data_IF_918222948846
#
_entry.id   IF_918222948846
#
_cell.length_a   1.000
_cell.length_b   1.000
_cell.length_c   1.000
_cell.angle_alpha   90.00
_cell.angle_beta   90.00
_cell.angle_gamma   90.00
#
_symmetry.space_group_name_H-M   'P 1'
#
loop_
_entity.id
_entity.type
_entity.pdbx_description
1 polymer ?
#
# COMPACT_ATOMS: atom_id res chain seq x y z
N UNK A 1 23.71 16.94 -87.81
CA UNK A 1 22.76 17.18 -87.03
C UNK A 1 23.60 15.70 -86.09
N UNK A 2 24.27 16.05 -85.51
CA UNK A 2 24.81 14.83 -84.35
C UNK A 2 23.81 15.18 -82.62
N UNK A 3 22.81 14.06 -82.42
CA UNK A 3 22.59 14.19 -81.30
C UNK A 3 23.29 12.98 -80.44
N UNK A 4 23.80 13.51 -79.03
CA UNK A 4 24.68 12.76 -77.81
C UNK A 4 23.75 12.63 -76.90
N UNK A 5 23.54 10.71 -76.84
CA UNK A 5 22.94 10.43 -75.97
C UNK A 5 23.99 10.20 -74.75
N UNK A 6 23.94 10.88 -73.48
CA UNK A 6 24.37 10.46 -71.83
C UNK A 6 24.04 9.31 -71.44
N UNK A 7 25.32 8.85 -71.51
CA UNK A 7 25.57 7.52 -70.20
C UNK A 7 25.13 7.32 -68.79
N UNK A 8 24.08 6.49 -68.94
CA UNK A 8 23.97 6.21 -67.66
C UNK A 8 24.69 5.04 -66.68
N UNK A 9 25.23 5.51 -65.19
CA UNK A 9 26.19 5.12 -64.33
C UNK A 9 25.11 4.54 -63.53
N UNK A 10 24.93 3.45 -63.92
CA UNK A 10 24.42 2.23 -62.60
C UNK A 10 25.31 1.93 -60.81
N UNK A 11 24.54 2.73 -60.29
CA UNK A 11 25.71 2.45 -58.96
C UNK A 11 24.74 1.28 -58.17
N UNK A 12 25.85 0.32 -58.07
CA UNK A 12 24.97 -0.95 -57.60
C UNK A 12 25.41 -0.57 -55.73
N UNK A 13 24.33 -0.20 -55.17
CA UNK A 13 24.37 -0.50 -53.97
C UNK A 13 24.13 -1.51 -52.86
N UNK A 14 25.28 -2.17 -52.67
CA UNK A 14 24.83 -3.24 -51.44
C UNK A 14 24.67 -2.94 -50.12
N UNK A 15 23.83 -3.33 -49.89
CA UNK A 15 22.96 -3.18 -48.84
C UNK A 15 23.57 -4.55 -47.96
N UNK A 16 24.74 -4.20 -47.33
CA UNK A 16 25.17 -4.96 -46.11
C UNK A 16 23.85 -4.91 -44.98
N UNK A 17 23.06 -6.11 -45.00
CA UNK A 17 22.37 -6.06 -43.61
C UNK A 17 23.12 -6.86 -42.79
N UNK A 18 23.62 -5.55 -41.55
CA UNK A 18 24.46 -5.85 -40.12
C UNK A 18 23.41 -6.59 -39.51
N UNK A 19 23.26 -7.83 -38.93
CA UNK A 19 22.48 -8.39 -37.62
C UNK A 19 22.98 -7.74 -36.97
N UNK A 20 22.95 -6.86 -36.29
CA UNK A 20 23.14 -6.37 -35.07
C UNK A 20 22.43 -7.08 -33.57
N UNK A 21 22.81 -7.94 -32.94
CA UNK A 21 22.29 -8.21 -32.00
C UNK A 21 22.31 -7.08 -31.09
N UNK A 22 21.33 -6.73 -31.05
CA UNK A 22 20.88 -5.49 -29.96
C UNK A 22 21.18 -6.27 -28.33
N UNK A 23 21.94 -6.05 -27.55
CA UNK A 23 22.81 -6.34 -26.29
C UNK A 23 21.65 -5.22 -25.97
N UNK A 24 20.25 -5.42 -25.59
CA UNK A 24 19.99 -4.31 -24.39
C UNK A 24 20.97 -4.11 -23.40
N UNK A 25 21.84 -3.29 -22.88
CA UNK A 25 22.59 -2.47 -22.14
C UNK A 25 21.38 -2.18 -21.23
N UNK A 26 20.79 -2.70 -20.24
CA UNK A 26 19.93 -2.38 -18.98
C UNK A 26 21.34 -1.28 -18.65
N UNK A 27 20.71 0.05 -19.07
CA UNK A 27 21.60 1.00 -18.21
C UNK A 27 20.40 1.49 -17.09
N UNK A 28 21.31 1.36 -15.74
CA UNK A 28 20.30 1.52 -14.54
C UNK A 28 20.18 3.27 -14.67
N UNK A 29 19.12 3.38 -14.66
CA UNK A 29 18.62 4.82 -14.65
C UNK A 29 18.65 4.96 -13.23
N UNK A 30 19.59 5.57 -12.94
CA UNK A 30 19.40 6.54 -11.46
C UNK A 30 18.79 7.84 -11.54
N UNK A 31 17.72 8.22 -11.03
CA UNK A 31 17.27 9.24 -11.78
C UNK A 31 17.87 10.13 -10.27
N UNK A 32 19.14 11.15 -10.67
CA UNK A 32 19.52 11.54 -8.98
C UNK A 32 19.01 13.18 -9.77
N UNK A 33 17.28 12.89 -8.32
CA UNK A 33 17.10 14.32 -8.19
C UNK A 33 18.48 15.42 -7.71
N UNK A 34 18.74 16.30 -8.36
CA UNK A 34 19.76 17.55 -7.59
C UNK A 34 19.34 18.05 -6.04
N UNK A 35 20.15 17.49 -5.65
CA UNK A 35 19.91 18.57 -4.02
C UNK A 35 20.31 17.43 -2.74
N UNK A 36 20.88 16.61 -2.85
CA UNK A 36 21.35 15.13 -1.50
C UNK A 36 22.76 16.10 -0.86
N UNK A 37 22.78 16.95 0.35
CA UNK A 37 24.18 16.62 1.13
C UNK A 37 23.80 15.44 1.92
N UNK A 38 24.92 14.97 2.19
CA UNK A 38 25.38 13.83 3.04
C UNK A 38 25.36 13.90 3.94
N UNK A 39 24.24 14.48 4.80
CA UNK A 39 23.96 14.77 6.41
C UNK A 39 22.09 14.60 5.99
N UNK A 40 21.93 12.87 5.89
CA UNK A 40 20.52 12.39 6.24
C UNK A 40 19.15 13.59 6.06
N UNK A 41 19.65 14.30 4.90
CA UNK A 41 18.45 15.44 4.62
C UNK A 41 17.72 15.15 3.26
N UNK A 42 18.42 14.18 2.82
CA UNK A 42 17.25 13.44 1.78
C UNK A 42 15.94 13.31 1.56
N UNK A 43 15.16 14.30 1.38
CA UNK A 43 13.76 13.95 0.95
C UNK A 43 13.70 14.12 -0.98
N UNK A 44 14.79 14.54 -1.45
CA UNK A 44 14.07 14.27 -2.28
C UNK A 44 15.62 13.41 -3.19
N UNK A 45 15.86 12.29 -2.85
CA UNK A 45 16.95 11.53 -2.99
C UNK A 45 16.72 9.64 -2.51
N UNK A 46 15.70 9.57 -2.03
CA UNK A 46 15.64 8.33 -1.29
C UNK A 46 15.32 7.14 -3.22
N UNK A 47 16.45 6.61 -3.10
CA UNK A 47 16.33 5.54 -4.58
C UNK A 47 15.42 4.61 -4.52
N UNK A 48 14.10 5.32 -5.51
CA UNK A 48 13.41 4.92 -6.29
C UNK A 48 14.31 3.78 -7.58
N UNK A 49 14.06 2.21 -7.78
CA UNK A 49 14.47 1.41 -8.18
C UNK A 49 13.58 0.76 -8.71
N UNK A 50 12.81 1.24 -10.25
CA UNK A 50 12.05 0.69 -11.01
C UNK A 50 12.39 -0.45 -11.66
N UNK A 51 12.18 -1.58 -12.42
CA UNK A 51 12.24 -2.85 -13.33
C UNK A 51 10.86 -2.65 -14.49
N UNK A 52 10.92 -3.88 -15.05
CA UNK A 52 10.04 -3.24 -15.53
C UNK A 52 8.45 -3.77 -15.28
N UNK A 53 8.30 -4.41 -14.06
CA UNK A 53 6.99 -4.62 -13.23
C UNK A 53 7.13 -4.07 -11.80
N UNK A 54 8.08 -3.80 -11.37
CA UNK A 54 8.19 -3.23 -10.22
C UNK A 54 9.20 -1.87 -9.99
N UNK A 55 8.20 -1.31 -8.62
CA UNK A 55 8.90 -0.01 -8.51
C UNK A 55 9.19 -0.68 -6.62
N UNK A 56 10.23 -0.06 -6.56
CA UNK A 56 11.34 -0.19 -4.82
C UNK A 56 11.30 0.97 -4.34
N UNK A 57 10.81 1.37 -3.03
CA UNK A 57 10.39 2.29 -2.20
C UNK A 57 11.61 2.08 -1.38
N UNK A 58 12.76 2.94 -1.53
CA UNK A 58 14.04 2.08 -0.63
C UNK A 58 14.47 2.85 0.98
N UNK A 59 13.97 2.93 1.80
CA UNK A 59 13.88 3.94 2.83
C UNK A 59 14.67 3.13 3.86
N UNK A 60 15.54 3.07 4.37
CA UNK A 60 16.20 3.00 5.48
C UNK A 60 15.49 2.34 6.71
N UNK A 61 14.32 3.17 6.84
CA UNK A 61 13.45 2.64 7.95
C UNK A 61 12.59 3.16 7.54
N UNK A 62 10.94 2.82 8.39
CA UNK A 62 9.40 3.07 8.51
C UNK A 62 8.93 4.55 7.93
N UNK A 63 10.16 5.52 8.49
CA UNK A 63 9.90 6.86 8.76
C UNK A 63 10.27 7.27 7.34
N UNK A 64 11.43 7.02 6.65
CA UNK A 64 11.80 7.51 5.22
C UNK A 64 10.99 6.85 4.64
N UNK A 65 10.80 5.63 4.43
CA UNK A 65 9.65 4.89 3.10
C UNK A 65 8.01 5.76 3.62
N UNK A 66 7.40 5.97 4.26
CA UNK A 66 6.61 7.11 4.96
C UNK A 66 6.44 8.03 4.08
N UNK A 67 7.85 8.74 4.33
CA UNK A 67 8.31 10.31 3.32
C UNK A 67 7.83 10.07 2.03
N UNK A 68 8.63 9.07 1.06
CA UNK A 68 8.89 8.65 -0.03
C UNK A 68 7.30 8.31 -0.82
N UNK A 69 6.72 7.54 0.13
CA UNK A 69 5.02 6.63 -0.26
C UNK A 69 4.53 7.91 -0.33
N UNK A 70 4.39 8.71 0.43
CA UNK A 70 3.87 10.26 0.35
C UNK A 70 3.83 11.40 -0.71
N UNK A 71 5.03 11.45 -0.83
CA UNK A 71 5.42 12.03 -2.17
C UNK A 71 5.64 11.59 -3.31
N UNK A 72 5.49 9.76 -3.61
CA UNK A 72 4.97 8.94 -4.51
C UNK A 72 4.05 9.73 -5.06
N UNK A 73 3.00 9.37 -3.87
CA UNK A 73 1.27 9.30 -3.96
C UNK A 73 0.93 11.12 -4.23
N UNK A 74 1.21 11.92 -3.63
CA UNK A 74 1.45 13.59 -3.68
C UNK A 74 2.80 14.14 -4.26
N UNK A 75 3.22 14.24 -5.29
CA UNK A 75 4.58 14.59 -5.73
C UNK A 75 4.61 16.18 -5.14
N UNK A 76 3.59 16.83 -4.96
CA UNK A 76 3.61 18.52 -4.66
C UNK A 76 4.26 19.76 -5.00
N UNK A 77 4.84 19.11 -6.36
CA UNK A 77 5.38 19.91 -7.43
C UNK A 77 4.55 20.89 -8.60
N UNK A 78 3.29 20.78 -8.18
CA UNK A 78 2.14 21.77 -8.91
C UNK A 78 1.44 22.12 -8.00
N UNK A 79 0.20 23.16 -7.84
CA UNK A 79 -0.77 23.60 -7.16
C UNK A 79 -1.60 21.80 -6.85
N UNK A 80 -1.99 21.30 -7.96
CA UNK A 80 -2.87 20.36 -7.79
C UNK A 80 -2.47 19.43 -7.37
N UNK A 81 -1.39 19.16 -7.01
CA UNK A 81 -0.76 17.95 -6.64
C UNK A 81 -0.22 17.85 -5.08
N UNK A 82 -0.81 18.86 -4.00
CA UNK A 82 -0.44 18.80 -2.70
C UNK A 82 -2.13 18.11 -2.07
N UNK A 83 -1.21 17.48 -0.90
CA UNK A 83 -2.44 16.86 -0.60
C UNK A 83 -3.58 17.65 0.58
N UNK A 84 -4.82 17.46 0.40
CA UNK A 84 -5.65 18.36 0.83
C UNK A 84 -5.44 18.23 2.85
N UNK A 85 -4.79 17.35 3.06
CA UNK A 85 -4.36 17.54 4.62
C UNK A 85 -3.16 15.96 5.08
N UNK A 86 -2.57 16.05 5.85
CA UNK A 86 -1.57 14.98 6.10
C UNK A 86 -1.69 14.24 7.30
N UNK A 87 -1.29 13.34 7.62
CA UNK A 87 -1.79 12.12 9.23
C UNK A 87 -0.45 12.08 9.77
N UNK A 88 -0.02 12.30 11.16
CA UNK A 88 1.54 11.92 11.43
C UNK A 88 0.89 10.69 12.46
N UNK A 89 1.27 10.24 12.33
CA UNK A 89 0.74 8.97 13.61
C UNK A 89 2.44 8.29 13.99
N UNK A 90 1.88 8.12 15.32
CA UNK A 90 2.81 7.23 16.29
C UNK A 90 3.89 6.08 15.60
N UNK A 91 5.23 6.24 15.76
CA UNK A 91 6.26 5.14 15.75
C UNK A 91 6.25 4.16 16.93
N UNK A 92 6.05 4.64 18.00
CA UNK A 92 6.21 4.13 19.34
C UNK A 92 4.51 3.68 19.39
N UNK A 93 3.47 3.29 19.16
CA UNK A 93 2.24 2.81 18.74
C UNK A 93 1.74 2.32 17.40
N UNK A 94 2.42 1.38 16.72
CA UNK A 94 1.86 0.71 15.85
C UNK A 94 0.47 0.43 15.62
N UNK A 95 -0.10 0.21 16.73
CA UNK A 95 -2.00 -0.14 16.76
C UNK A 95 -2.56 0.96 16.06
N UNK A 96 -1.85 2.42 16.75
CA UNK A 96 -2.98 3.38 16.42
C UNK A 96 -2.09 4.08 15.17
N UNK A 97 -1.03 3.69 14.83
CA UNK A 97 -0.32 4.14 13.25
C UNK A 97 -1.18 3.21 12.53
N UNK A 98 -1.19 2.03 12.28
CA UNK A 98 -1.96 1.30 11.51
C UNK A 98 -3.52 1.48 11.34
N UNK A 99 -4.15 1.96 11.91
CA UNK A 99 -5.32 2.55 12.49
C UNK A 99 -5.74 3.39 11.64
N UNK A 100 -4.65 4.44 11.82
CA UNK A 100 -4.68 5.97 10.75
C UNK A 100 -4.68 5.62 9.03
N UNK A 101 -4.70 4.79 8.82
CA UNK A 101 -4.87 4.03 6.95
C UNK A 101 -6.18 4.46 6.87
N UNK A 102 -6.97 4.33 7.52
CA UNK A 102 -8.30 4.90 7.05
C UNK A 102 -8.35 6.26 6.84
N UNK A 103 -7.65 7.01 7.46
CA UNK A 103 -7.59 8.56 7.38
C UNK A 103 -7.06 8.68 5.55
N UNK A 104 -6.54 8.12 4.99
CA UNK A 104 -6.35 8.13 3.65
C UNK A 104 -7.53 7.94 2.38
N UNK A 105 -8.22 7.05 2.97
CA UNK A 105 -9.54 6.73 2.32
C UNK A 105 -10.62 8.22 2.30
N UNK A 106 -11.50 8.26 0.83
CA UNK A 106 -12.43 9.72 0.92
C UNK A 106 -13.27 9.79 2.12
N UNK A 107 -13.51 10.56 2.60
CA UNK A 107 -12.92 12.22 2.30
C UNK A 107 -12.37 12.83 2.97
N UNK A 108 -11.16 12.22 3.44
CA UNK A 108 -10.53 13.26 4.25
C UNK A 108 -8.95 13.00 3.25
N UNK A 109 -8.59 11.53 2.60
CA UNK A 109 -7.09 11.57 1.72
C UNK A 109 -6.10 12.23 2.26
N UNK A 110 -5.50 11.29 3.82
CA UNK A 110 -4.67 11.99 4.46
C UNK A 110 -3.29 11.35 4.16
N UNK A 111 -2.26 11.34 3.44
CA UNK A 111 -1.38 10.71 3.42
C UNK A 111 -0.76 10.44 4.33
N UNK A 112 0.44 9.54 5.10
CA UNK A 112 0.54 9.57 6.53
C UNK A 112 1.90 9.28 6.49
N UNK A 113 2.32 10.33 7.31
CA UNK A 113 3.70 10.67 7.68
C UNK A 113 3.73 10.23 9.07
N UNK A 114 5.18 9.28 9.37
CA UNK A 114 5.47 8.59 10.89
C UNK A 114 6.46 9.65 11.69
N UNK A 115 6.03 9.73 13.00
CA UNK A 115 7.16 10.54 14.16
C UNK A 115 6.95 10.08 15.45
N UNK A 116 8.12 9.95 16.04
CA UNK A 116 7.97 9.69 17.05
C UNK A 116 7.39 11.02 17.98
N UNK A 117 6.99 10.39 19.51
CA UNK A 117 5.86 11.35 20.70
C UNK A 117 7.02 12.45 20.96
N UNK A 118 8.70 12.14 21.08
CA UNK A 118 9.66 13.12 21.59
C UNK A 118 9.96 13.95 20.52
N UNK A 119 9.96 14.01 19.33
CA UNK A 119 10.30 15.13 18.17
C UNK A 119 9.93 14.41 16.57
N UNK A 120 9.45 15.20 15.81
CA UNK A 120 9.65 15.47 15.12
C UNK A 120 10.43 14.84 13.85
N UNK A 121 10.74 13.85 13.45
CA UNK A 121 12.25 13.73 12.38
C UNK A 121 11.99 14.59 11.80
N UNK A 122 13.52 14.60 11.16
CA UNK A 122 14.05 15.78 10.03
C UNK A 122 13.43 15.27 8.84
N UNK A 123 12.77 13.87 8.47
CA UNK A 123 12.95 13.45 7.01
C UNK A 123 10.74 13.96 7.10
N UNK A 124 10.76 13.71 8.24
CA UNK A 124 9.27 14.22 8.24
C UNK A 124 8.59 15.23 8.70
N UNK A 125 9.61 16.33 8.92
CA UNK A 125 9.17 17.88 9.01
C UNK A 125 9.42 18.44 7.55
N UNK A 126 10.97 17.53 6.62
CA UNK A 126 10.59 17.99 5.46
C UNK A 126 9.88 17.82 4.38
N UNK A 127 9.56 16.28 4.55
CA UNK A 127 8.26 16.06 3.72
C UNK A 127 6.85 16.92 3.95
N UNK A 128 6.52 17.12 5.49
CA UNK A 128 5.37 17.82 5.40
C UNK A 128 5.76 19.42 4.56
N UNK A 129 7.20 20.26 5.04
CA UNK A 129 7.24 21.17 4.27
C UNK A 129 7.08 21.23 2.62
N UNK A 130 7.92 19.97 2.23
CA UNK A 130 7.00 19.80 0.36
C UNK A 130 6.01 19.32 0.30
N UNK A 131 5.45 18.87 0.92
CA UNK A 131 3.81 18.39 0.90
C UNK A 131 2.78 19.44 1.06
N UNK A 132 3.36 20.94 1.73
CA UNK A 132 2.62 22.03 1.94
C UNK A 132 0.80 21.98 1.89
N UNK A 133 0.39 21.30 3.12
CA UNK A 133 -1.17 20.75 2.54
C UNK A 133 -2.32 21.89 3.14
N UNK A 134 -2.79 21.86 2.09
CA UNK A 134 -4.17 23.29 2.22
C UNK A 134 -5.00 23.32 3.43
N UNK A 135 -5.12 22.12 3.58
CA UNK A 135 -6.34 22.18 4.91
C UNK A 135 -7.67 21.17 3.76
N UNK A 136 -8.35 21.28 4.59
CA UNK A 136 -10.00 20.93 4.10
C UNK A 136 -11.02 20.33 4.95
N UNK A 137 -12.60 20.89 4.59
CA UNK A 137 -13.39 20.95 5.33
C UNK A 137 -13.69 19.24 5.92
N UNK A 138 -13.17 18.39 5.20
CA UNK A 138 -13.39 17.41 6.19
C UNK A 138 -11.98 16.79 7.41
N UNK A 139 -11.49 18.17 7.50
CA UNK A 139 -10.38 17.93 8.87
C UNK A 139 -10.61 18.94 9.49
N UNK A 140 -11.84 19.68 9.29
CA UNK A 140 -12.03 20.81 10.29
C UNK A 140 -11.31 22.27 9.45
N UNK A 141 -10.85 22.18 8.27
CA UNK A 141 -9.97 22.88 8.24
C UNK A 141 -8.48 23.11 8.61
N UNK A 142 -8.28 22.11 9.48
CA UNK A 142 -6.86 21.23 9.67
C UNK A 142 -5.58 20.54 8.66
N UNK A 143 -4.69 21.30 8.71
CA UNK A 143 -3.66 20.67 7.57
C UNK A 143 -2.84 19.60 7.83
N UNK A 144 -2.63 19.06 9.40
CA UNK A 144 -2.69 18.24 9.80
C UNK A 144 -3.40 17.25 10.92
N UNK A 145 -3.48 16.08 10.87
CA UNK A 145 -3.41 15.47 12.00
C UNK A 145 -2.84 14.69 12.72
N UNK A 146 -2.78 15.22 13.64
CA UNK A 146 -1.56 14.46 15.06
C UNK A 146 -2.41 13.13 15.65
N UNK A 147 -1.70 12.43 15.43
CA UNK A 147 -1.99 10.38 16.15
C UNK A 147 -1.55 10.44 17.58
N UNK A 148 -1.70 10.37 18.91
CA UNK A 148 -1.34 9.84 19.87
C UNK A 148 -0.40 11.23 20.63
N UNK A 149 0.39 11.10 20.96
CA UNK A 149 1.76 12.29 21.54
C UNK A 149 2.39 12.60 20.35
N UNK A 150 2.32 12.39 19.11
CA UNK A 150 3.21 12.96 18.28
C UNK A 150 3.41 14.70 18.27
N UNK A 151 4.47 15.02 18.28
CA UNK A 151 4.65 16.80 18.21
C UNK A 151 3.90 17.35 17.97
N UNK A 152 3.74 19.08 17.90
CA UNK A 152 3.09 19.62 17.28
C UNK A 152 4.09 20.46 16.29
N UNK A 153 2.87 20.82 14.98
CA UNK A 153 3.89 20.88 13.73
C UNK A 153 3.78 22.38 14.06
N UNK A 154 4.67 23.45 14.05
CA UNK A 154 4.53 25.23 14.52
C UNK A 154 4.07 25.65 12.82
N UNK A 155 3.25 26.80 12.72
CA UNK A 155 3.16 27.05 11.71
C UNK A 155 1.78 26.35 10.61
N UNK A 156 1.15 25.36 11.14
CA UNK A 156 0.49 24.63 10.30
C UNK A 156 -0.70 24.56 11.55
N UNK A 157 -1.96 24.43 10.61
CA UNK A 157 -3.36 24.47 11.40
C UNK A 157 -3.19 22.51 11.54
N UNK A 158 -3.61 22.76 13.20
CA UNK A 158 -3.70 21.03 13.19
C UNK A 158 -4.42 20.16 14.28
N UNK A 159 -5.16 19.15 13.82
CA UNK A 159 -6.16 18.85 14.71
C UNK A 159 -5.80 17.45 15.66
N UNK A 160 -5.68 17.39 16.79
CA UNK A 160 -5.00 16.13 17.63
C UNK A 160 -6.11 14.80 17.74
N UNK A 161 -6.03 14.07 17.53
CA UNK A 161 -6.67 12.85 17.85
C UNK A 161 -6.24 12.17 18.93
N UNK A 162 -6.59 12.12 20.18
CA UNK A 162 -5.93 11.21 21.50
C UNK A 162 -6.53 9.83 21.89
N UNK A 163 -5.83 9.40 22.45
CA UNK A 163 -6.49 7.87 22.83
C UNK A 163 -5.27 8.22 24.44
N UNK A 164 -6.16 7.19 25.41
CA UNK A 164 -5.63 6.60 26.47
C UNK A 164 -5.19 5.01 25.92
N UNK A 165 -4.07 4.69 25.25
CA UNK A 165 -3.27 3.72 24.85
C UNK A 165 -4.12 3.41 23.32
N UNK A 166 -3.47 2.31 22.87
CA UNK A 166 -3.46 1.79 20.98
C UNK A 166 -4.95 1.18 20.77
N UNK A 167 -5.50 0.46 22.04
CA UNK A 167 -7.11 0.77 21.24
C UNK A 167 -8.55 1.94 21.55
N UNK A 168 -8.23 2.77 22.53
CA UNK A 168 -8.54 3.98 22.81
C UNK A 168 -8.19 5.24 21.35
N UNK A 169 -7.14 4.57 20.52
CA UNK A 169 -6.55 5.94 19.88
C UNK A 169 -7.32 5.55 18.65
N UNK A 170 -7.29 3.60 18.73
CA UNK A 170 -7.74 3.49 17.43
C UNK A 170 -9.11 3.35 16.92
N UNK A 171 -9.85 3.34 18.08
CA UNK A 171 -11.81 3.93 18.20
C UNK A 171 -11.57 5.21 18.03
N UNK A 172 -10.68 6.40 18.10
CA UNK A 172 -10.71 7.91 19.02
C UNK A 172 -10.90 8.28 16.86
N UNK A 173 -9.41 7.52 16.26
CA UNK A 173 -9.50 7.62 14.67
C UNK A 173 -10.87 7.41 13.78
N UNK A 174 -11.20 5.81 14.11
CA UNK A 174 -12.55 5.61 13.61
C UNK A 174 -13.78 6.69 14.08
N UNK A 175 -13.94 6.83 14.96
CA UNK A 175 -14.91 8.47 15.21
C UNK A 175 -14.52 9.39 14.61
N UNK A 176 -13.21 9.89 14.10
CA UNK A 176 -13.11 11.45 13.68
C UNK A 176 -13.32 10.98 11.72
N UNK A 177 -12.65 9.32 11.52
CA UNK A 177 -12.93 9.07 10.16
C UNK A 177 -14.86 9.22 9.64
N UNK A 178 -15.54 8.26 10.57
CA UNK A 178 -16.78 8.66 10.52
C UNK A 178 -17.44 9.91 10.86
N UNK A 179 -16.89 10.46 11.24
CA UNK A 179 -17.32 12.10 11.42
C UNK A 179 -17.27 13.08 10.05
N UNK A 180 -16.07 12.78 9.28
CA UNK A 180 -15.67 13.48 8.23
C UNK A 180 -16.64 12.71 7.07
N UNK A 181 -16.44 11.37 7.00
CA UNK A 181 -17.46 10.90 5.95
C UNK A 181 -19.13 10.81 5.92
N UNK A 182 -19.50 11.40 7.42
CA UNK A 182 -21.32 11.46 7.88
C UNK A 182 -21.64 10.49 8.24
N UNK A 183 -21.09 9.60 7.80
CA UNK A 183 -21.92 8.46 8.21
C UNK A 183 -20.92 7.10 8.49
N UNK A 184 -21.19 6.14 9.42
CA UNK A 184 -20.75 5.33 10.09
C UNK A 184 -19.97 3.81 9.05
N UNK A 185 -18.95 3.21 8.78
CA UNK A 185 -18.86 2.25 8.12
C UNK A 185 -19.91 1.07 7.96
N UNK A 186 -20.24 0.48 7.41
CA UNK A 186 -20.98 -0.94 7.45
C UNK A 186 -20.10 -1.80 7.62
N UNK A 187 -18.83 -1.98 7.41
CA UNK A 187 -17.69 -2.79 7.54
C UNK A 187 -16.55 -2.58 8.64
N UNK A 188 -16.29 -3.01 9.47
CA UNK A 188 -14.76 -3.39 10.35
C UNK A 188 -14.28 -4.13 10.41
N UNK A 189 -12.98 -3.65 10.13
CA UNK A 189 -11.73 -5.07 9.89
C UNK A 189 -11.42 -5.05 11.65
N UNK A 190 -11.70 -6.44 12.10
CA UNK A 190 -10.34 -6.90 13.21
C UNK A 190 -9.12 -7.35 13.42
N UNK A 191 -8.25 -6.71 13.45
CA UNK A 191 -7.05 -6.83 13.99
C UNK A 191 -6.57 -7.52 15.08
N UNK A 192 -5.56 -8.86 15.41
CA UNK A 192 -5.21 -8.94 16.56
C UNK A 192 -3.80 -7.64 17.00
N UNK A 193 -3.74 -7.29 18.60
CA UNK A 193 -3.14 -6.40 19.20
C UNK A 193 -1.68 -7.12 19.11
N UNK A 194 -1.92 -8.16 19.62
CA UNK A 194 -0.90 -9.12 20.02
C UNK A 194 0.11 -9.53 19.30
N UNK A 195 -0.45 -9.41 17.91
CA UNK A 195 0.39 -10.26 16.58
C UNK A 195 0.50 -9.13 15.30
N UNK A 196 1.40 -8.30 15.10
CA UNK A 196 1.27 -7.16 14.06
C UNK A 196 1.54 -7.85 12.65
N UNK A 197 2.52 -8.81 12.20
CA UNK A 197 2.15 -9.20 10.82
C UNK A 197 0.70 -10.00 10.38
N UNK A 198 -0.09 -10.25 11.29
CA UNK A 198 -1.35 -10.74 11.00
C UNK A 198 -2.21 -9.70 10.80
N UNK A 199 -1.85 -8.49 11.35
CA UNK A 199 -3.02 -7.04 11.23
C UNK A 199 -2.35 -6.16 9.85
N UNK A 200 -0.75 -6.25 9.73
CA UNK A 200 -0.58 -5.41 7.97
C UNK A 200 -1.41 -5.03 7.07
N UNK A 201 -1.59 -6.91 6.85
CA UNK A 201 -2.69 -6.23 5.59
C UNK A 201 -3.80 -5.29 5.61
N UNK A 202 -4.80 -5.12 6.47
CA UNK A 202 -5.53 -4.42 6.62
C UNK A 202 -5.46 -2.67 6.51
N UNK A 203 -4.13 -2.60 6.66
CA UNK A 203 -3.45 -1.09 6.66
C UNK A 203 -4.09 -1.02 5.06
N UNK A 204 -3.56 -1.16 3.90
CA UNK A 204 -3.90 -0.97 2.52
C UNK A 204 -5.28 -0.85 2.63
N UNK A 205 -6.12 -2.10 2.78
CA UNK A 205 -8.02 -2.42 2.77
C UNK A 205 -8.37 -1.13 3.64
N UNK A 206 -8.15 -0.51 4.50
CA UNK A 206 -8.62 0.64 5.30
C UNK A 206 -8.52 2.00 4.63
N UNK A 207 -7.12 2.00 3.89
CA UNK A 207 -7.08 2.83 2.86
C UNK A 207 -7.70 2.81 1.82
N UNK A 208 -8.38 1.97 0.93
CA UNK A 208 -8.91 1.74 -0.17
C UNK A 208 -10.06 2.19 0.12
N UNK A 209 -10.66 1.23 0.79
CA UNK A 209 -12.20 1.04 1.43
C UNK A 209 -12.80 2.03 2.44
N UNK A 210 -12.04 2.43 3.55
CA UNK A 210 -12.44 3.64 4.84
C UNK A 210 -12.95 2.72 5.39
N UNK A 211 -12.86 1.31 5.22
CA UNK A 211 -13.16 0.05 6.37
C UNK A 211 -12.22 0.62 7.89
N UNK A 212 -12.61 1.18 9.34
CA UNK A 212 -11.49 1.25 10.35
C UNK A 212 -11.33 0.04 10.69
N UNK A 213 -9.61 -0.36 11.30
CA UNK A 213 -9.41 -1.19 11.77
C UNK A 213 -9.22 -1.02 13.24
N UNK A 214 -9.67 -1.90 13.99
CA UNK A 214 -9.93 -2.20 15.54
C UNK A 214 -9.35 -3.16 15.95
N UNK A 215 -9.21 -3.21 16.84
CA UNK A 215 -8.17 -3.97 18.03
C UNK A 215 -8.74 -5.06 19.17
N UNK A 216 -8.15 -6.38 19.04
CA UNK A 216 -8.36 -7.30 20.30
C UNK A 216 -7.36 -7.72 20.58
N UNK A 217 -7.47 -8.23 21.83
CA UNK A 217 -6.59 -9.27 22.33
C UNK A 217 -6.96 -10.89 22.21
N UNK A 218 -5.96 -11.91 22.44
CA UNK A 218 -6.07 -12.62 22.56
C UNK A 218 -7.03 -13.26 23.71
N UNK A 219 -6.86 -12.57 24.68
CA UNK A 219 -7.93 -12.62 25.87
C UNK A 219 -9.25 -12.29 25.93
N UNK A 220 -9.54 -11.24 24.71
CA UNK A 220 -11.34 -10.58 24.32
C UNK A 220 -11.06 -9.23 23.97
N UNK A 221 -12.31 -8.54 23.80
CA UNK A 221 -12.72 -7.67 22.98
C UNK A 221 -12.44 -6.24 24.21
N UNK A 222 -11.50 -5.38 24.24
CA UNK A 222 -11.26 -4.24 24.80
C UNK A 222 -12.50 -3.42 24.70
N UNK A 223 -12.90 -2.60 25.79
CA UNK A 223 -13.87 -1.76 26.25
C UNK A 223 -14.24 -0.71 24.85
N UNK A 224 -12.55 -0.03 24.46
CA UNK A 224 -13.20 1.08 23.43
C UNK A 224 -13.36 0.61 22.30
N UNK A 225 -12.80 -0.72 22.20
CA UNK A 225 -13.25 -1.51 20.82
C UNK A 225 -14.94 -1.66 21.01
N UNK A 226 -15.49 -2.00 22.17
CA UNK A 226 -16.43 -2.41 22.53
C UNK A 226 -17.21 -0.98 22.18
N UNK A 227 -17.15 -0.40 22.36
CA UNK A 227 -17.64 0.59 22.61
C UNK A 227 -17.84 1.43 20.46
N UNK A 228 -16.66 1.43 19.86
CA UNK A 228 -16.74 1.45 18.66
C UNK A 228 -17.77 1.02 17.88
N UNK A 229 -17.79 -0.42 17.91
CA UNK A 229 -18.31 -1.25 17.53
C UNK A 229 -20.08 -1.01 17.75
N UNK A 230 -20.41 -0.95 18.59
CA UNK A 230 -21.54 -0.16 18.89
C UNK A 230 -22.02 0.91 18.30
N UNK A 231 -20.95 2.00 17.86
CA UNK A 231 -21.48 3.07 17.38
C UNK A 231 -21.75 2.81 15.69
N UNK A 232 -21.06 1.56 15.27
CA UNK A 232 -21.29 1.11 13.88
C UNK A 232 -22.56 0.36 13.86
N UNK A 233 -23.83 0.48 14.58
CA UNK A 233 -24.67 -0.06 14.43
C UNK A 233 -25.08 -1.20 13.64
N UNK A 234 -24.64 -2.46 14.49
CA UNK A 234 -24.28 -4.16 13.94
C UNK A 234 -23.75 -4.31 12.64
N UNK A 235 -22.22 -3.77 12.46
CA UNK A 235 -21.91 -3.50 11.28
C UNK A 235 -21.38 -5.24 10.65
N UNK A 236 -20.75 -5.54 9.63
CA UNK A 236 -19.74 -6.53 9.35
C UNK A 236 -18.56 -6.78 9.77
N UNK A 237 -18.34 -7.40 10.75
CA UNK A 237 -16.86 -7.50 11.31
C UNK A 237 -16.23 -8.70 10.57
N UNK A 238 -15.38 -8.14 10.29
CA UNK A 238 -14.40 -9.23 9.46
C UNK A 238 -12.64 -9.42 10.30
N UNK A 239 -12.46 -10.71 10.90
CA UNK A 239 -11.67 -10.46 11.81
C UNK A 239 -10.43 -11.34 10.87
N UNK A 240 -9.46 -10.58 10.81
CA UNK A 240 -7.89 -11.32 10.43
C UNK A 240 -6.92 -11.90 11.36
N UNK A 241 -6.97 -13.15 10.34
CA UNK A 241 -5.96 -14.09 10.93
C UNK A 241 -6.88 -15.55 11.91
N UNK A 242 -5.58 -16.29 11.91
CA UNK A 242 -6.29 -17.81 12.43
C UNK A 242 -7.27 -17.68 13.71
N UNK A 243 -7.45 -18.65 14.52
CA UNK A 243 -7.97 -18.99 15.79
C UNK A 243 -6.79 -19.20 16.91
N UNK A 244 -5.55 -19.58 16.53
CA UNK A 244 -4.42 -19.02 17.39
C UNK A 244 -3.96 -17.67 17.29
N UNK A 245 -4.03 -16.83 16.36
CA UNK A 245 -4.25 -15.57 16.50
C UNK A 245 -5.11 -14.60 17.67
N UNK A 246 -6.69 -15.18 16.93
CA UNK A 246 -7.50 -14.66 17.73
C UNK A 246 -8.54 -15.74 17.92
N UNK A 247 -8.55 -16.09 19.20
CA UNK A 247 -9.46 -17.38 19.62
C UNK A 247 -11.24 -16.97 19.31
N UNK A 248 -11.70 -18.13 18.98
CA UNK A 248 -12.82 -18.28 18.26
C UNK A 248 -13.55 -17.87 19.73
N UNK A 249 -13.55 -17.68 21.01
CA UNK A 249 -13.79 -17.30 22.11
C UNK A 249 -14.74 -15.70 22.12
N UNK A 250 -13.11 -14.81 21.28
CA UNK A 250 -12.87 -13.65 21.24
C UNK A 250 -13.95 -13.12 20.02
N UNK A 251 -14.28 -14.09 18.58
CA UNK A 251 -15.19 -14.35 17.94
C UNK A 251 -17.03 -14.80 18.30
N UNK A 252 -17.09 -14.97 19.58
CA UNK A 252 -18.26 -15.42 20.33
C UNK A 252 -18.46 -13.94 20.93
N UNK A 253 -17.70 -13.14 21.54
CA UNK A 253 -18.18 -11.85 22.24
C UNK A 253 -17.93 -10.79 21.08
N UNK A 254 -17.60 -10.94 19.88
CA UNK A 254 -17.97 -10.28 18.81
C UNK A 254 -19.05 -9.84 18.00
N UNK A 255 -19.54 -11.24 18.30
CA UNK A 255 -21.16 -11.68 17.33
C UNK A 255 -22.43 -11.17 18.37
N UNK A 256 -21.71 -10.72 19.50
CA UNK A 256 -22.64 -9.57 20.16
C UNK A 256 -23.02 -7.98 19.78
N UNK A 257 -21.96 -7.92 18.57
CA UNK A 257 -22.04 -6.34 18.10
C UNK A 257 -22.10 -6.32 16.89
N UNK A 258 -22.13 -7.25 15.64
CA UNK A 258 -22.68 -7.02 14.50
C UNK A 258 -22.41 -8.94 13.98
N UNK A 259 -22.39 -9.33 12.59
CA UNK A 259 -22.20 -10.56 11.72
C UNK A 259 -20.71 -10.16 11.87
N UNK A 260 -19.83 -11.84 11.87
CA UNK A 260 -19.25 -11.93 12.66
C UNK A 260 -17.97 -12.89 11.41
N UNK A 261 -17.11 -12.68 10.21
CA UNK A 261 -16.90 -13.64 9.21
C UNK A 261 -15.27 -13.36 9.59
N UNK A 262 -14.24 -15.13 9.61
CA UNK A 262 -13.48 -14.95 9.63
C UNK A 262 -12.53 -14.83 8.35
N UNK A 263 -11.21 -13.55 8.46
CA UNK A 263 -10.44 -13.87 7.03
C UNK A 263 -8.86 -14.15 7.18
N UNK A 264 -8.62 -15.46 6.56
CA UNK A 264 -7.20 -15.46 7.33
C UNK A 264 -6.42 -16.83 7.09
N UNK A 265 -5.50 -16.90 7.41
CA UNK A 265 -4.46 -18.70 7.28
C UNK A 265 -3.70 -18.81 8.54
N UNK A 266 -2.85 -19.82 8.43
CA UNK A 266 -1.86 -20.12 9.95
C UNK A 266 -0.82 -19.30 9.94
N UNK A 267 -0.23 -19.02 8.86
CA UNK A 267 0.81 -17.92 8.78
C UNK A 267 0.48 -16.43 8.39
N UNK A 268 1.59 -15.77 8.68
CA UNK A 268 1.01 -14.23 7.98
C UNK A 268 1.29 -13.66 6.69
N UNK A 269 2.22 -14.80 5.98
CA UNK A 269 2.39 -14.12 4.17
C UNK A 269 1.00 -15.48 3.86
N UNK A 270 0.48 -16.29 4.03
CA UNK A 270 -0.70 -17.32 3.82
C UNK A 270 -1.44 -16.65 4.31
N UNK A 271 -2.06 -15.44 5.10
CA UNK A 271 -3.10 -14.93 5.96
C UNK A 271 -2.95 -13.73 4.61
N UNK A 272 -1.94 -12.77 4.33
CA UNK A 272 -1.57 -11.66 3.42
C UNK A 272 -2.61 -12.25 2.14
N UNK A 273 -2.02 -13.22 1.44
CA UNK A 273 -2.99 -13.85 0.64
C UNK A 273 -4.09 -13.96 0.46
N UNK A 274 -4.41 -14.91 1.64
CA UNK A 274 -5.73 -14.75 2.07
C UNK A 274 -7.04 -13.89 2.04
N UNK A 275 -6.37 -12.59 1.97
CA UNK A 275 -7.10 -11.62 2.36
C UNK A 275 -7.12 -11.19 1.02
N UNK A 276 -6.30 -11.07 0.19
CA UNK A 276 -6.22 -10.55 -1.04
C UNK A 276 -7.13 -11.22 -2.19
N UNK A 277 -7.11 -12.38 -1.96
CA UNK A 277 -8.24 -13.21 -2.50
C UNK A 277 -10.20 -13.54 -1.80
N UNK A 278 -10.22 -12.72 -0.64
CA UNK A 278 -11.34 -12.91 0.19
C UNK A 278 -12.21 -11.97 -0.72
N UNK A 279 -13.38 -12.16 -1.02
CA UNK A 279 -14.34 -11.35 -1.38
C UNK A 279 -15.85 -11.82 -0.74
N UNK A 280 -16.44 -10.59 -0.08
CA UNK A 280 -17.80 -10.78 0.55
C UNK A 280 -19.22 -9.62 0.07
N UNK A 281 -19.93 -10.33 -0.55
CA UNK A 281 -20.45 -11.73 -0.87
C UNK A 281 -19.55 -12.79 -1.89
N UNK A 282 -19.44 -13.98 -1.67
CA UNK A 282 -18.49 -14.68 -2.08
C UNK A 282 -18.74 -14.64 -3.90
N UNK A 283 -17.73 -14.67 -4.81
CA UNK A 283 -17.89 -14.83 -6.14
C UNK A 283 -18.82 -15.27 -6.75
N UNK A 284 -19.48 -15.72 -7.52
CA UNK A 284 -20.69 -16.12 -8.12
C UNK A 284 -19.65 -17.55 -8.91
N UNK A 285 -20.12 -18.85 -8.87
CA UNK A 285 -19.64 -19.98 -9.34
C UNK A 285 -19.65 -19.84 -10.41
N UNK A 286 -18.33 -20.23 -11.17
CA UNK A 286 -18.26 -20.46 -12.75
C UNK A 286 -17.86 -18.87 -13.12
N UNK A 287 -18.38 -17.90 -12.54
CA UNK A 287 -17.75 -16.61 -12.89
C UNK A 287 -16.68 -15.53 -12.72
N UNK A 288 -15.63 -14.88 -13.16
CA UNK A 288 -14.87 -14.22 -12.76
C UNK A 288 -14.92 -13.65 -11.81
N UNK A 289 -14.19 -13.68 -10.57
CA UNK A 289 -13.97 -12.97 -9.17
C UNK A 289 -13.73 -11.40 -9.67
N UNK A 290 -14.66 -10.37 -9.44
CA UNK A 290 -14.11 -9.02 -9.37
C UNK A 290 -14.78 -8.27 -8.34
N UNK A 291 -13.92 -7.34 -7.48
CA UNK A 291 -14.12 -6.56 -6.60
C UNK A 291 -15.62 -5.31 -6.87
N UNK A 292 -16.63 -5.69 -6.82
CA UNK A 292 -17.62 -4.74 -7.07
C UNK A 292 -18.29 -3.84 -5.64
N UNK A 293 -18.69 -2.77 -6.31
CA UNK A 293 -18.87 -1.64 -5.25
C UNK A 293 -19.63 -2.40 -3.75
N UNK A 294 -19.42 -2.05 -2.82
CA UNK A 294 -20.11 -2.30 -1.50
C UNK A 294 -19.70 -3.58 -1.06
N UNK A 295 -19.00 -4.36 -1.69
CA UNK A 295 -18.19 -5.61 -1.42
C UNK A 295 -17.48 -5.44 -0.68
N UNK A 296 -16.87 -6.22 0.40
CA UNK A 296 -15.86 -6.00 1.07
C UNK A 296 -14.71 -7.24 0.78
N UNK A 297 -13.52 -6.79 0.76
CA UNK A 297 -11.93 -7.66 0.55
C UNK A 297 -11.89 -7.80 -1.11
N UNK A 298 -10.80 -7.65 -1.52
CA UNK A 298 -9.77 -7.28 -2.66
C UNK A 298 -10.42 -8.28 -4.19
N UNK A 299 -10.92 -9.27 -3.81
CA UNK A 299 -11.16 -10.07 -4.84
C UNK A 299 -10.27 -10.40 -5.89
N UNK A 300 -8.93 -10.66 -5.50
CA UNK A 300 -7.95 -10.34 -6.52
C UNK A 300 -7.86 -12.02 -7.05
N UNK A 301 -8.39 -12.45 -8.14
CA UNK A 301 -7.88 -13.75 -8.51
C UNK A 301 -7.49 -13.74 -9.92
N UNK A 302 -7.33 -12.76 -10.52
CA UNK A 302 -7.07 -12.28 -12.02
C UNK A 302 -5.35 -11.31 -11.78
N UNK A 303 -4.72 -11.23 -13.29
CA UNK A 303 -4.11 -10.66 -13.55
C UNK A 303 -4.39 -8.73 -13.84
N UNK A 304 -3.71 -7.61 -13.59
CA UNK A 304 -3.85 -6.88 -14.18
C UNK A 304 -4.35 -5.34 -12.85
N UNK A 305 -3.38 -5.99 -11.69
CA UNK A 305 -3.88 -5.25 -10.71
C UNK A 305 -2.11 -4.59 -10.25
N UNK A 306 -1.87 -4.02 -9.63
CA UNK A 306 -0.62 -3.23 -8.65
C UNK A 306 -0.89 -4.39 -6.92
N UNK A 307 0.21 -4.28 -6.72
CA UNK A 307 0.48 -5.54 -5.51
C UNK A 307 1.08 -4.42 -4.73
N UNK A 308 1.60 -4.26 -2.95
CA UNK A 308 2.32 -4.11 -2.44
C UNK A 308 3.26 -5.16 -1.59
N UNK A 309 4.21 -5.50 -1.81
CA UNK A 309 5.46 -6.34 -1.00
C UNK A 309 6.00 -5.39 0.17
N UNK A 310 5.82 -6.21 1.42
CA UNK A 310 6.59 -5.62 2.57
C UNK A 310 6.69 -6.83 3.53
N UNK A 311 8.38 -6.85 4.23
CA UNK A 311 8.43 -7.24 5.05
C UNK A 311 7.85 -7.97 6.66
N UNK A 312 6.99 -8.71 6.91
CA UNK A 312 6.34 -8.83 8.07
C UNK A 312 6.84 -8.55 9.72
N UNK A 313 7.82 -8.41 9.53
CA UNK A 313 8.68 -8.13 10.61
C UNK A 313 9.10 -6.50 10.69
N UNK A 314 8.66 -5.72 9.70
CA UNK A 314 8.63 -4.36 9.73
C UNK A 314 7.24 -3.61 9.94
N UNK A 315 6.08 -4.02 10.36
CA UNK A 315 4.88 -3.33 10.91
C UNK A 315 4.66 -1.93 10.41
N UNK A 316 5.09 -1.07 10.50
CA UNK A 316 5.28 0.13 10.33
C UNK A 316 5.44 0.60 8.52
N UNK A 317 6.50 -0.13 7.85
CA UNK A 317 6.17 -0.52 6.42
C UNK A 317 4.71 -0.43 5.41
N UNK A 318 3.68 -0.94 6.40
CA UNK A 318 2.47 -1.61 6.35
C UNK A 318 1.60 0.12 5.67
N UNK A 319 1.87 0.89 7.48
CA UNK A 319 1.33 2.14 7.75
C UNK A 319 2.10 3.31 6.75
N UNK A 320 3.34 2.93 6.41
CA UNK A 320 4.00 3.68 5.32
C UNK A 320 3.46 3.79 3.99
N UNK A 321 2.72 1.86 3.57
CA UNK A 321 2.52 1.71 2.13
C UNK A 321 1.23 1.68 1.84
N UNK A 322 0.50 2.25 3.13
CA UNK A 322 -1.07 2.37 3.06
C UNK A 322 -1.70 3.41 1.72
N UNK A 323 -0.66 4.34 1.63
CA UNK A 323 -1.54 5.74 0.91
C UNK A 323 -1.14 5.01 -0.57
N UNK A 324 -0.19 4.43 -0.80
CA UNK A 324 -0.12 3.34 -2.14
C UNK A 324 -1.97 2.82 -2.49
N UNK A 325 -2.37 1.82 -1.60
CA UNK A 325 -3.46 1.44 -1.93
C UNK A 325 -4.55 1.80 -2.04
N UNK A 326 -4.74 3.39 -1.77
CA UNK A 326 -5.56 3.96 -2.36
C UNK A 326 -5.09 5.04 -3.17
N UNK A 327 -4.39 4.87 -4.49
CA UNK A 327 -4.20 6.22 -5.13
C UNK A 327 -4.26 5.71 -6.85
N UNK A 328 -4.78 4.82 -6.76
CA UNK A 328 -5.44 4.53 -8.01
C UNK A 328 -4.39 3.70 -8.89
N UNK A 329 -3.14 3.16 -8.62
CA UNK A 329 -2.29 1.70 -8.53
C UNK A 329 -2.15 0.95 -7.53
N UNK A 330 -3.55 0.92 -6.67
CA UNK A 330 -4.05 0.36 -5.60
C UNK A 330 -3.14 -1.26 -5.90
N UNK A 331 -3.39 -1.72 -4.52
CA UNK A 331 -3.08 -3.36 -4.35
C UNK A 331 -3.02 -3.40 -2.80
N UNK A 332 -3.12 -5.00 -2.85
CA UNK A 332 -3.43 -4.95 -1.19
C UNK A 332 -2.13 -5.95 -1.19
N UNK A 333 -1.54 -5.99 0.35
CA UNK A 333 -0.36 -6.01 0.89
C UNK A 333 -0.14 -7.16 1.11
N UNK A 334 0.95 -7.78 0.59
CA UNK A 334 1.35 -8.90 0.39
C UNK A 334 2.64 -8.85 1.15
N UNK A 335 2.82 -10.01 2.10
CA UNK A 335 3.89 -10.37 2.63
C UNK A 335 5.28 -11.17 2.82
N UNK A 336 6.24 -10.84 3.07
CA UNK A 336 7.31 -11.71 2.97
C UNK A 336 7.84 -12.20 4.44
N UNK A 337 8.27 -12.85 5.03
CA UNK A 337 9.06 -13.58 5.98
C UNK A 337 10.03 -13.33 6.08
N UNK A 338 10.98 -13.80 4.61
CA UNK A 338 12.50 -13.26 4.42
C UNK A 338 12.76 -12.21 3.27
N UNK A 339 13.89 -11.36 3.70
CA UNK A 339 14.42 -10.59 3.06
C UNK A 339 14.77 -11.02 1.35
N UNK A 340 15.38 -12.47 1.80
CA UNK A 340 16.00 -13.23 0.28
C UNK A 340 15.29 -13.58 -0.41
N UNK A 341 13.72 -14.14 -0.42
CA UNK A 341 13.08 -14.89 -1.32
C UNK A 341 11.49 -14.77 -1.01
N UNK A 342 10.21 -14.78 -2.00
CA UNK A 342 9.44 -15.20 -1.78
C UNK A 342 8.68 -15.89 -0.71
N UNK A 343 8.09 -16.31 -0.05
CA UNK A 343 7.50 -17.45 0.55
C UNK A 343 6.54 -18.28 -0.36
N UNK A 344 6.38 -19.34 0.00
CA UNK A 344 5.24 -20.22 -0.62
C UNK A 344 3.76 -19.71 -1.13
N UNK A 345 3.61 -19.24 -0.17
CA UNK A 345 2.19 -18.65 -0.40
C UNK A 345 1.86 -17.55 -1.49
N UNK A 346 2.66 -16.81 -1.39
CA UNK A 346 3.07 -15.81 -2.18
C UNK A 346 3.03 -16.06 -3.26
N UNK A 347 4.62 -16.70 -3.91
CA UNK A 347 5.03 -17.41 -4.68
C UNK A 347 3.54 -18.06 -5.74
N UNK A 348 2.78 -18.84 -5.02
CA UNK A 348 1.92 -19.61 -5.33
C UNK A 348 0.43 -18.49 -5.92
N UNK A 349 0.25 -17.47 -5.00
CA UNK A 349 -0.33 -16.47 -5.39
C UNK A 349 -0.22 -15.64 -7.09
N UNK A 350 1.07 -15.31 -7.14
CA UNK A 350 1.64 -14.85 -8.23
C UNK A 350 1.28 -16.10 -9.50
N UNK A 351 2.02 -17.08 -9.40
CA UNK A 351 1.95 -18.24 -10.20
C UNK A 351 0.20 -18.29 -10.76
N UNK A 352 -0.73 -18.15 -9.43
CA UNK A 352 -1.83 -18.85 -10.14
C UNK A 352 -2.97 -17.62 -10.42
N UNK A 353 -2.75 -16.54 -9.97
CA UNK A 353 -3.96 -15.77 -10.32
C UNK A 353 -3.17 -14.15 -10.91
N UNK A 354 -1.95 -13.98 -10.50
CA UNK A 354 -1.49 -12.43 -10.94
C UNK A 354 -0.63 -12.74 -12.51
N UNK A 355 0.08 -13.63 -12.75
CA UNK A 355 1.15 -13.71 -13.99
C UNK A 355 0.37 -13.91 -15.17
N UNK A 356 0.39 -12.34 -15.92
CA UNK A 356 -0.63 -12.20 -17.28
C UNK A 356 -0.09 -12.90 -18.20
N UNK A 357 -0.99 -13.01 -19.00
CA UNK A 357 -0.61 -14.05 -20.59
C UNK A 357 -1.07 -13.32 -21.52
N UNK A 358 -0.75 -14.24 -22.62
CA UNK A 358 -0.80 -13.32 -24.25
C UNK A 358 -1.03 -14.57 -24.88
N UNK A 359 -2.05 -14.21 -25.78
CA UNK A 359 -2.37 -14.91 -27.32
C UNK A 359 -1.67 -14.74 -28.91
N UNK A 360 -2.51 -14.75 -29.47
CA UNK A 360 -1.76 -14.70 -30.76
C UNK A 360 -1.88 -13.43 -30.88
N UNK A 361 -2.82 -12.39 -30.49
CA UNK A 361 -2.45 -11.44 -30.42
C UNK A 361 -1.44 -10.41 -29.98
N UNK A 362 -0.38 -11.26 -29.01
CA UNK A 362 1.01 -10.99 -28.62
C UNK A 362 0.40 -9.65 -27.62
N UNK A 363 1.90 -9.30 -26.99
CA UNK A 363 1.88 -8.92 -25.15
C UNK A 363 1.20 -7.53 -25.53
N UNK A 364 0.78 -6.82 -25.97
CA UNK A 364 0.15 -5.45 -26.29
C UNK A 364 -1.46 -5.48 -25.85
N UNK A 365 -1.95 -7.29 -26.18
CA UNK A 365 -3.43 -7.55 -25.66
C UNK A 365 -3.35 -7.74 -24.14
N UNK A 366 -2.14 -8.32 -23.31
CA UNK A 366 -2.32 -8.48 -22.21
C UNK A 366 -2.42 -7.50 -21.13
N UNK A 367 -2.93 -7.91 -20.08
CA UNK A 367 -3.26 -6.77 -19.07
C UNK A 367 -1.76 -6.92 -18.34
N UNK A 368 -1.53 -6.06 -17.78
CA UNK A 368 -0.15 -5.44 -16.94
C UNK A 368 -0.31 -5.48 -15.48
N UNK A 369 0.48 -5.96 -14.88
CA UNK A 369 0.68 -6.06 -13.17
C UNK A 369 1.59 -4.90 -12.93
N UNK A 370 1.73 -4.38 -11.70
CA UNK A 370 2.80 -3.52 -11.03
C UNK A 370 3.01 -3.86 -9.65
N UNK A 371 4.06 -4.29 -9.38
CA UNK A 371 4.62 -3.94 -7.81
C UNK A 371 5.30 -3.17 -7.24
N UNK A 372 4.57 -3.17 -6.17
CA UNK A 372 5.48 -2.06 -4.78
C UNK A 372 6.39 -2.85 -3.62
N UNK A 373 7.51 -2.32 -3.88
CA UNK A 373 8.48 -2.87 -2.76
C UNK A 373 9.10 -1.91 -1.89
N UNK A 374 8.41 -2.25 -0.72
CA UNK A 374 8.65 -1.20 0.56
C UNK A 374 9.73 -1.42 1.14
N UNK A 375 10.78 -0.62 1.76
CA UNK A 375 11.84 -0.91 2.01
C UNK A 375 13.10 -0.95 1.35
N UNK A 376 14.53 -1.01 2.24
CA UNK A 376 15.61 -1.10 1.28
C UNK A 376 16.13 -2.59 1.22
N UNK A 377 17.52 -3.05 0.98
CA UNK A 377 17.70 -4.20 0.34
C UNK A 377 18.00 -5.12 1.58
N UNK A 378 17.74 -4.59 2.91
CA UNK A 378 17.84 -5.27 4.02
C UNK A 378 16.44 -5.49 4.45
N UNK A 379 15.81 -5.37 3.83
CA UNK A 379 13.80 -5.41 3.87
C UNK A 379 13.80 -6.55 3.26
N UNK A 380 13.88 -6.27 1.92
CA UNK A 380 13.71 -6.92 0.69
C UNK A 380 14.99 -7.15 -0.47
N UNK A 381 15.78 -7.96 -0.52
CA UNK A 381 16.63 -8.24 -1.46
C UNK A 381 16.29 -7.74 -2.74
N UNK A 382 17.56 -7.81 -4.08
CA UNK A 382 17.34 -7.27 -5.13
C UNK A 382 17.12 -8.35 -6.05
N UNK A 383 17.62 -9.80 -5.02
CA UNK A 383 16.61 -11.29 -5.68
C UNK A 383 15.09 -11.88 -5.51
N UNK A 384 14.77 -11.32 -4.66
CA UNK A 384 13.64 -11.39 -3.96
C UNK A 384 12.11 -10.38 -5.01
N UNK A 385 13.05 -9.29 -5.34
CA UNK A 385 12.36 -8.07 -5.85
C UNK A 385 12.41 -9.08 -7.68
N UNK A 386 13.19 -9.19 -8.17
CA UNK A 386 13.45 -9.70 -8.98
C UNK A 386 13.10 -10.98 -9.57
N UNK A 387 12.92 -11.78 -8.58
CA UNK A 387 11.43 -13.15 -8.40
C UNK A 387 10.22 -12.51 -8.47
N UNK A 388 10.04 -11.21 -8.03
CA UNK A 388 8.52 -10.72 -8.12
C UNK A 388 8.04 -10.36 -9.43
N UNK A 389 9.19 -9.11 -10.03
CA UNK A 389 9.32 -8.44 -11.26
C UNK A 389 9.32 -10.00 -12.18
N UNK A 390 9.86 -10.96 -12.42
CA UNK A 390 9.28 -12.45 -13.22
C UNK A 390 7.78 -12.77 -13.72
N UNK A 391 7.66 -12.82 -12.01
CA UNK A 391 6.22 -13.22 -11.76
C UNK A 391 5.13 -12.49 -12.46
N UNK A 392 5.22 -11.21 -12.17
CA UNK A 392 4.28 -10.26 -12.89
C UNK A 392 4.64 -10.24 -14.04
N UNK A 393 5.38 -10.44 -15.06
CA UNK A 393 5.21 -10.04 -16.69
C UNK A 393 4.61 -11.02 -16.98
N UNK A 394 4.04 -9.90 -18.07
CA UNK A 394 3.18 -10.82 -19.72
C UNK A 394 3.98 -11.87 -20.29
N UNK A 395 3.37 -13.34 -20.03
CA UNK A 395 4.24 -14.35 -20.89
C UNK A 395 3.15 -14.64 -22.34
N UNK A 396 3.81 -15.70 -22.90
CA UNK A 396 2.94 -16.33 -24.24
C UNK A 396 2.06 -17.70 -23.17
N UNK A 397 0.94 -17.22 -23.66
CA UNK A 397 0.21 -18.54 -23.48
C UNK A 397 0.27 -19.63 -24.70
N UNK A 398 0.67 -20.96 -24.15
CA UNK A 398 0.61 -22.24 -25.57
C UNK A 398 -0.70 -22.36 -26.06
#
# INVERSE_FOLDING_TARGET
MRRTLPAFVLAACMLLAACGTQTTLFRKQTVTVNGISSQGEAIAGIPIAATKNTTRIAGVDPIADAAQVALAVYPSAAPGTHPPVVALAPIDDWQGALASAVLMAAPIRAPILLSASSSLPPVTAQTLKTMAPRGSGSSGGAQVIRLGDVPRTPGLRAVAIHGGGPYALAAAIDRFATAAAGTASPAVVIASADQPAYAMPAAGWAAESGNPILFVSSSGVPTATKQALLAHKSPHIYVLGPPSVIPDTVLAQLRKYGSVKRVGADDPAANSVAFTIYRDPPCPAGQPCVHVPGSFGWALRSPGHGYVLINANRTLDAVAAAPLSASGSYGPVLLVDSASSLPTPVLNFFLDYATPGFTQEGPTAAVYNHGWVIGDESAISVSAQAEMDTLLEAVPQK
#
